data_IF_630462625273
#
_entry.id   IF_630462625273
#
_cell.length_a   1.000
_cell.length_b   1.000
_cell.length_c   1.000
_cell.angle_alpha   90.00
_cell.angle_beta   90.00
_cell.angle_gamma   90.00
#
_symmetry.space_group_name_H-M   'P 1'
#
loop_
_entity.id
_entity.type
_entity.pdbx_description
1 polymer ?
#
# COMPACT_ATOMS: atom_id res chain seq x y z
N UNK A 1 14.26 2.03 5.79
CA UNK A 1 13.38 3.23 5.50
C UNK A 1 13.07 3.88 7.25
N UNK A 2 12.89 5.68 6.88
CA UNK A 2 12.58 6.14 8.51
C UNK A 2 10.77 6.57 8.21
N UNK A 3 10.38 6.33 9.30
CA UNK A 3 8.79 7.02 9.10
C UNK A 3 8.97 8.05 9.77
N UNK A 4 7.88 9.02 8.98
CA UNK A 4 8.13 10.20 9.29
C UNK A 4 6.59 10.84 10.17
N UNK A 5 6.33 11.22 11.16
CA UNK A 5 4.86 11.91 11.74
C UNK A 5 4.13 12.73 10.87
N UNK A 6 2.68 12.36 10.77
CA UNK A 6 1.86 12.95 10.04
C UNK A 6 2.44 15.08 10.22
N UNK A 7 2.21 15.71 9.02
CA UNK A 7 2.28 17.15 9.42
C UNK A 7 1.03 17.43 10.28
N UNK A 8 1.34 18.47 11.08
CA UNK A 8 0.27 18.83 12.15
C UNK A 8 0.14 20.41 11.88
N UNK A 9 -1.35 20.98 12.13
CA UNK A 9 -1.64 21.74 11.60
C UNK A 9 -1.90 22.67 10.28
N UNK A 10 -2.47 23.69 9.88
CA UNK A 10 -2.93 24.14 8.50
C UNK A 10 -1.76 24.20 7.40
N UNK A 11 -0.81 24.01 7.67
CA UNK A 11 0.82 24.75 6.85
C UNK A 11 1.87 23.27 7.72
N UNK A 12 2.21 22.52 6.10
CA UNK A 12 3.31 21.64 6.63
C UNK A 12 4.78 22.22 6.01
N UNK A 13 4.67 23.70 5.65
CA UNK A 13 5.60 24.18 4.59
C UNK A 13 7.04 24.12 5.42
N UNK A 14 7.42 24.46 6.76
CA UNK A 14 8.84 24.39 7.84
C UNK A 14 9.18 23.07 7.49
N UNK A 15 8.35 22.14 7.87
CA UNK A 15 8.54 20.75 7.91
C UNK A 15 9.08 19.99 6.72
N UNK A 16 8.42 20.38 5.92
CA UNK A 16 8.53 19.93 4.17
C UNK A 16 10.24 21.08 3.78
N UNK A 17 10.51 21.97 4.56
CA UNK A 17 11.65 22.90 4.12
C UNK A 17 12.46 21.71 4.71
N UNK A 18 12.43 21.33 6.13
CA UNK A 18 13.38 20.52 7.19
C UNK A 18 14.02 19.27 6.02
N UNK A 19 12.82 18.55 6.05
CA UNK A 19 12.45 17.05 5.37
C UNK A 19 13.50 17.47 3.77
N UNK A 20 13.28 17.79 3.24
CA UNK A 20 13.62 18.54 1.65
C UNK A 20 15.03 18.48 1.70
N UNK A 21 15.66 19.50 3.07
CA UNK A 21 16.99 20.17 3.16
C UNK A 21 18.05 18.33 3.70
N UNK A 22 17.12 17.19 4.58
CA UNK A 22 17.68 16.64 5.07
C UNK A 22 17.77 15.09 3.66
N UNK A 23 16.65 15.35 2.74
CA UNK A 23 16.28 14.41 1.79
C UNK A 23 17.50 14.69 0.52
N UNK A 24 18.05 15.46 0.66
CA UNK A 24 19.19 16.16 -0.57
C UNK A 24 20.31 15.55 0.07
N UNK A 25 20.74 15.48 1.32
CA UNK A 25 21.66 14.66 1.90
C UNK A 25 21.80 13.29 2.19
N UNK A 26 20.72 12.53 1.73
CA UNK A 26 20.28 11.45 2.12
C UNK A 26 20.70 10.23 0.62
N UNK A 27 21.98 9.44 1.08
CA UNK A 27 22.01 8.50 -0.04
C UNK A 27 21.31 7.33 -0.32
N UNK A 28 21.24 6.17 0.33
CA UNK A 28 20.19 5.48 0.44
C UNK A 28 18.82 5.50 1.31
N UNK A 29 19.18 6.09 2.19
CA UNK A 29 17.68 5.78 3.11
C UNK A 29 16.09 6.64 2.86
N UNK A 30 14.95 6.02 2.23
CA UNK A 30 13.89 6.56 1.97
C UNK A 30 13.24 7.16 3.21
N UNK A 31 12.57 8.05 3.27
CA UNK A 31 11.51 8.78 3.98
C UNK A 31 10.42 8.12 3.69
N UNK A 32 9.44 7.68 4.45
CA UNK A 32 7.87 7.51 4.38
C UNK A 32 7.04 8.38 5.28
N UNK A 33 6.25 9.51 4.66
CA UNK A 33 5.27 10.06 5.65
C UNK A 33 4.40 9.63 5.70
N UNK A 34 4.15 9.67 6.94
CA UNK A 34 2.99 8.57 7.26
C UNK A 34 1.63 9.62 7.44
N UNK A 35 0.35 9.31 6.75
CA UNK A 35 -0.73 9.86 6.24
C UNK A 35 -1.86 8.93 6.46
N UNK A 36 -2.99 9.63 7.62
CA UNK A 36 -3.75 9.21 8.14
C UNK A 36 -5.09 9.30 6.39
N UNK A 37 -5.77 7.59 6.42
CA UNK A 37 -6.35 7.94 5.46
C UNK A 37 -7.84 8.38 5.97
N UNK A 38 -8.16 9.71 5.76
CA UNK A 38 -9.52 10.29 6.37
C UNK A 38 -10.44 10.48 5.83
N UNK A 39 -11.34 10.75 5.78
CA UNK A 39 -12.73 10.48 5.38
C UNK A 39 -12.87 12.20 5.28
N UNK A 40 -12.95 13.13 4.48
CA UNK A 40 -13.56 14.68 4.48
C UNK A 40 -14.99 14.27 4.99
N UNK A 41 -15.76 14.73 5.83
CA UNK A 41 -17.56 14.45 6.42
C UNK A 41 -17.79 15.80 5.52
N UNK A 42 -18.04 15.24 4.11
CA UNK A 42 -18.80 15.70 2.92
C UNK A 42 -20.10 16.28 3.44
N UNK A 43 -20.85 15.81 4.38
CA UNK A 43 -22.56 15.85 4.98
C UNK A 43 -22.78 16.54 6.31
N UNK A 44 -21.62 17.04 6.73
CA UNK A 44 -21.85 17.44 8.39
C UNK A 44 -22.12 19.05 7.79
N UNK A 45 -22.94 19.88 8.24
CA UNK A 45 -23.66 21.70 7.95
C UNK A 45 -23.01 22.28 8.99
N UNK A 46 -21.86 21.20 10.29
CA UNK A 46 -21.45 21.89 10.89
C UNK A 46 -20.27 22.70 11.01
N UNK A 47 -19.97 23.97 11.21
CA UNK A 47 -18.96 24.69 10.61
C UNK A 47 -17.52 24.90 11.05
N UNK A 48 -17.33 24.08 11.78
CA UNK A 48 -15.98 23.08 12.04
C UNK A 48 -15.65 22.25 11.24
N UNK A 49 -16.48 21.28 10.38
CA UNK A 49 -16.18 20.74 9.28
C UNK A 49 -15.46 20.83 8.21
N UNK A 50 -15.58 22.34 7.90
CA UNK A 50 -14.55 23.16 6.76
C UNK A 50 -13.32 23.05 7.20
N UNK A 51 -12.67 22.44 8.10
CA UNK A 51 -11.27 21.87 8.61
C UNK A 51 -10.62 20.72 8.41
N UNK A 52 -11.76 19.91 7.99
CA UNK A 52 -11.02 18.46 7.58
C UNK A 52 -10.51 18.35 6.25
N UNK A 53 -8.99 19.11 6.69
CA UNK A 53 -8.17 19.34 5.44
C UNK A 53 -7.94 17.70 4.63
N UNK A 54 -8.28 17.51 3.34
CA UNK A 54 -7.91 16.28 2.86
C UNK A 54 -6.73 16.06 2.80
N UNK A 55 -6.58 14.76 3.19
CA UNK A 55 -4.81 13.62 3.48
C UNK A 55 -4.28 13.87 2.36
N UNK A 56 -4.92 13.83 0.69
CA UNK A 56 -4.34 13.61 0.33
C UNK A 56 -3.88 15.17 -0.42
N UNK A 57 -4.47 16.38 -0.15
CA UNK A 57 -4.10 17.79 -0.33
C UNK A 57 -2.65 17.97 0.41
N UNK A 58 -2.40 17.31 1.61
CA UNK A 58 -1.72 17.53 2.87
C UNK A 58 -0.27 16.87 1.97
N UNK A 59 -0.50 15.61 1.57
CA UNK A 59 0.36 14.53 0.60
C UNK A 59 0.96 15.75 -0.14
N UNK A 60 0.22 16.28 -1.45
CA UNK A 60 0.14 16.79 -2.39
C UNK A 60 1.22 17.96 -2.14
N UNK A 61 0.85 18.56 -1.19
CA UNK A 61 1.05 20.17 -1.15
C UNK A 61 2.96 19.47 -0.47
N UNK A 62 2.98 18.63 0.89
CA UNK A 62 4.34 18.38 0.86
C UNK A 62 4.98 18.02 -0.07
N UNK A 63 4.58 16.68 -0.70
CA UNK A 63 5.59 16.31 -1.88
C UNK A 63 5.80 17.72 -2.93
N UNK A 64 5.03 18.24 -3.09
CA UNK A 64 5.34 19.50 -3.20
C UNK A 64 6.97 20.62 -3.25
N UNK A 65 6.64 20.72 -2.04
CA UNK A 65 7.74 21.46 -1.24
C UNK A 65 8.82 20.57 -1.09
N UNK A 66 8.71 19.62 -1.53
CA UNK A 66 9.93 18.79 -1.25
C UNK A 66 10.23 18.35 -2.72
N UNK A 67 9.98 18.87 -3.86
CA UNK A 67 10.26 19.39 -5.42
C UNK A 67 10.29 17.48 -5.74
N UNK A 68 9.18 16.43 -5.26
CA UNK A 68 9.12 15.13 -6.36
C UNK A 68 10.16 15.07 -5.53
N UNK A 69 10.84 14.84 -4.71
CA UNK A 69 12.06 13.72 -3.84
C UNK A 69 11.86 12.59 -4.16
N UNK A 70 12.67 11.59 -5.00
CA UNK A 70 12.15 10.14 -5.36
C UNK A 70 12.46 9.27 -3.91
N UNK A 71 12.87 9.28 -3.31
CA UNK A 71 13.23 8.83 -1.92
C UNK A 71 12.36 9.37 -1.00
N UNK A 72 10.76 10.55 -1.12
CA UNK A 72 9.84 10.69 -0.24
C UNK A 72 8.71 9.77 -0.75
N UNK A 73 8.29 8.75 0.31
CA UNK A 73 6.93 8.16 -0.44
C UNK A 73 6.06 7.90 1.20
N UNK A 74 5.04 7.76 0.69
CA UNK A 74 3.82 7.74 1.53
C UNK A 74 3.35 6.04 2.43
N UNK A 75 3.53 6.51 3.63
CA UNK A 75 2.79 5.27 4.40
C UNK A 75 1.51 5.73 4.82
N UNK A 76 0.68 4.93 4.25
CA UNK A 76 -1.38 5.06 4.45
C UNK A 76 -1.39 4.21 5.85
N UNK A 77 -1.84 5.10 6.94
CA UNK A 77 -2.85 4.42 7.75
C UNK A 77 -4.36 4.33 7.42
N UNK A 78 -4.37 3.11 7.24
CA UNK A 78 -5.79 2.49 6.83
C UNK A 78 -6.56 2.13 8.32
N UNK A 79 -7.70 3.19 8.39
CA UNK A 79 -8.28 3.25 9.35
C UNK A 79 -9.52 2.57 9.39
N UNK A 80 -10.55 2.39 10.48
CA UNK A 80 -11.87 1.62 10.29
C UNK A 80 -12.58 1.86 9.18
N UNK A 81 -12.69 3.31 9.13
CA UNK A 81 -13.57 3.80 8.24
C UNK A 81 -13.01 4.33 6.67
N UNK A 82 -13.14 3.88 5.85
CA UNK A 82 -12.46 4.30 4.07
C UNK A 82 -12.93 5.54 3.90
N UNK A 83 -12.25 6.15 3.23
CA UNK A 83 -13.11 7.02 2.35
C UNK A 83 -13.73 6.89 0.87
N UNK A 84 -14.58 7.91 0.51
CA UNK A 84 -14.84 7.52 -1.36
C UNK A 84 -14.08 6.60 -2.38
N UNK A 85 -15.01 5.81 -3.23
CA UNK A 85 -13.81 5.15 -3.79
C UNK A 85 -12.93 6.48 -5.10
N UNK A 86 -13.73 7.46 -5.01
CA UNK A 86 -12.67 8.61 -5.68
C UNK A 86 -11.59 8.94 -5.22
N UNK A 87 -11.50 9.02 -3.43
CA UNK A 87 -10.85 9.90 -2.93
C UNK A 87 -9.54 8.84 -2.63
N UNK A 88 -10.25 7.30 -2.67
CA UNK A 88 -9.14 6.15 -2.63
C UNK A 88 -8.61 6.33 -4.38
N UNK A 89 -9.37 6.39 -5.33
CA UNK A 89 -8.61 6.33 -6.47
C UNK A 89 -7.29 6.84 -6.61
N UNK A 90 -6.91 8.37 -5.92
CA UNK A 90 -5.87 9.50 -6.03
C UNK A 90 -4.64 8.76 -5.25
N UNK A 91 -4.79 8.13 -4.07
CA UNK A 91 -3.53 6.91 -4.29
C UNK A 91 -3.26 6.33 -4.64
N UNK A 92 -3.76 5.76 -5.55
CA UNK A 92 -2.80 4.56 -6.55
C UNK A 92 -2.08 5.09 -7.58
N UNK A 93 -2.05 6.50 -7.78
CA UNK A 93 -1.13 7.34 -8.85
C UNK A 93 0.18 7.60 -7.65
N UNK A 94 0.04 7.37 -6.32
CA UNK A 94 1.14 8.01 -5.55
C UNK A 94 2.01 6.81 -5.01
N UNK A 95 3.12 7.34 -4.27
CA UNK A 95 4.23 6.81 -4.34
C UNK A 95 3.91 5.64 -3.04
N UNK A 96 2.93 4.84 -2.70
CA UNK A 96 2.76 4.48 -1.49
C UNK A 96 3.45 2.99 -1.31
N UNK A 97 4.25 3.16 -0.21
CA UNK A 97 5.33 2.27 0.47
C UNK A 97 4.72 1.42 1.51
N UNK A 98 3.84 1.72 2.09
CA UNK A 98 3.12 0.81 3.33
C UNK A 98 1.93 1.33 3.47
N UNK A 99 0.91 0.31 4.07
CA UNK A 99 -0.40 0.17 4.23
C UNK A 99 -0.20 0.14 5.97
N UNK A 100 -0.77 0.69 6.46
CA UNK A 100 -1.08 0.34 8.30
C UNK A 100 -2.17 0.35 8.55
N UNK A 101 -2.88 -0.90 8.80
CA UNK A 101 -4.10 -1.10 9.27
C UNK A 101 -3.90 -1.48 10.47
N UNK A 102 -5.05 -0.34 10.82
CA UNK A 102 -5.18 -0.85 12.32
C UNK A 102 -6.00 -2.31 13.20
N UNK A 103 -5.73 -2.53 13.95
CA UNK A 103 -6.07 -3.72 14.43
C UNK A 103 -8.07 -3.19 15.00
N UNK A 104 -8.02 -2.35 14.81
CA UNK A 104 -9.73 -2.04 15.11
C UNK A 104 -10.15 -1.50 14.11
N UNK A 105 -9.48 -1.37 12.78
CA UNK A 105 -10.24 -1.70 11.41
C UNK A 105 -10.52 -3.62 10.76
N UNK A 106 -10.49 -4.33 11.86
CA UNK A 106 -10.84 -5.33 11.76
C UNK A 106 -12.21 -5.49 12.45
N UNK A 107 -13.08 -6.93 11.85
CA UNK A 107 -14.22 -7.13 12.73
C UNK A 107 -13.76 -8.07 13.08
N UNK A 108 -14.73 -9.32 14.11
CA UNK A 108 -14.78 -10.29 14.08
C UNK A 108 -15.67 -11.24 13.68
N UNK A 109 -15.39 -12.40 13.35
CA UNK A 109 -15.95 -13.10 12.35
C UNK A 109 -16.83 -14.18 13.18
N UNK A 110 -18.13 -14.98 12.69
CA UNK A 110 -19.01 -15.64 13.79
C UNK A 110 -17.99 -16.65 14.09
N UNK A 111 -16.77 -17.33 14.11
CA UNK A 111 -15.72 -17.83 14.46
C UNK A 111 -14.67 -17.95 15.96
N UNK A 112 -14.64 -16.20 15.73
CA UNK A 112 -13.95 -15.48 17.00
C UNK A 112 -12.82 -14.86 15.71
N UNK A 113 -12.55 -15.06 15.01
CA UNK A 113 -11.44 -14.69 14.33
C UNK A 113 -11.53 -13.21 14.01
N UNK A 114 -10.28 -12.60 13.44
CA UNK A 114 -10.29 -11.04 12.92
C UNK A 114 -10.44 -11.23 11.43
N UNK A 115 -11.34 -10.39 10.90
CA UNK A 115 -11.73 -10.28 9.78
C UNK A 115 -12.08 -8.78 8.77
N UNK A 116 -11.75 -8.36 7.53
CA UNK A 116 -11.54 -7.36 7.24
C UNK A 116 -13.07 -7.27 6.55
N UNK A 117 -14.19 -5.86 6.35
CA UNK A 117 -14.80 -5.65 5.37
C UNK A 117 -14.51 -6.21 4.22
N UNK A 118 -15.44 -6.42 2.98
CA UNK A 118 -15.36 -6.33 1.96
C UNK A 118 -14.56 -5.06 0.98
N UNK A 119 -14.86 -3.88 1.32
CA UNK A 119 -14.35 -3.00 1.28
C UNK A 119 -12.98 -2.58 1.54
N UNK A 120 -12.60 -3.10 2.72
CA UNK A 120 -10.96 -2.78 3.19
C UNK A 120 -10.08 -4.13 2.72
N UNK A 121 -10.97 -5.60 2.17
CA UNK A 121 -10.60 -6.80 1.64
C UNK A 121 -10.00 -6.04 -0.25
N UNK A 122 -11.18 -5.33 -0.91
CA UNK A 122 -10.75 -4.34 -2.10
C UNK A 122 -9.40 -3.58 -2.08
N UNK A 123 -9.34 -2.85 -1.20
CA UNK A 123 -8.79 -2.33 -1.01
C UNK A 123 -6.95 -2.99 -0.86
N UNK A 124 -6.77 -3.69 0.15
CA UNK A 124 -5.52 -4.48 0.41
C UNK A 124 -5.32 -5.40 -0.81
N UNK A 125 -6.22 -6.22 -1.63
CA UNK A 125 -5.98 -6.51 -2.61
C UNK A 125 -5.44 -5.63 -4.01
N UNK A 126 -6.39 -4.30 -3.99
CA UNK A 126 -5.40 -3.64 -4.94
C UNK A 126 -4.22 -3.13 -4.69
N UNK A 127 -3.82 -2.92 -3.08
CA UNK A 127 -2.58 -2.89 -2.99
C UNK A 127 -1.50 -4.22 -3.29
N UNK A 128 -1.95 -5.14 -3.39
CA UNK A 128 -1.12 -6.49 -3.30
C UNK A 128 -0.94 -6.61 -4.75
N UNK A 129 -1.86 -6.14 -5.95
CA UNK A 129 -1.44 -6.14 -7.54
C UNK A 129 -0.58 -4.93 -7.68
N UNK A 130 -0.42 -3.80 -7.15
CA UNK A 130 0.26 -2.97 -7.37
C UNK A 130 1.41 -2.91 -6.98
N UNK A 131 1.30 -3.91 -5.99
CA UNK A 131 2.95 -4.32 -5.20
C UNK A 131 3.65 -5.79 -5.82
N UNK A 132 3.04 -6.70 -6.34
CA UNK A 132 4.02 -7.73 -7.25
C UNK A 132 4.79 -7.70 -8.07
N UNK A 133 4.94 -5.81 -8.46
CA UNK A 133 6.11 -5.48 -9.32
C UNK A 133 7.26 -5.91 -8.78
N UNK A 134 7.61 -6.49 -7.81
CA UNK A 134 9.00 -6.64 -7.32
C UNK A 134 9.37 -8.41 -7.42
N UNK A 135 9.77 -8.73 -8.51
CA UNK A 135 11.04 -9.58 -8.55
C UNK A 135 12.10 -9.82 -9.70
N UNK A 136 12.41 -8.33 -9.75
CA UNK A 136 13.66 -8.56 -10.23
C UNK A 136 14.77 -7.99 -9.33
N UNK A 137 15.94 -8.68 -9.69
CA UNK A 137 17.17 -8.53 -8.63
C UNK A 137 18.08 -7.15 -8.74
N UNK A 138 17.01 -6.08 -8.48
CA UNK A 138 17.94 -4.88 -8.31
C UNK A 138 16.66 -4.27 -7.03
N UNK A 139 16.84 -3.99 -6.16
CA UNK A 139 16.42 -3.44 -4.87
C UNK A 139 14.92 -2.78 -5.09
N UNK A 140 13.99 -2.89 -5.17
CA UNK A 140 12.80 -2.29 -5.12
C UNK A 140 12.40 -2.59 -3.93
N UNK A 141 12.14 -1.16 -3.17
CA UNK A 141 11.22 -1.20 -2.16
C UNK A 141 9.96 -1.95 -2.32
N UNK A 142 9.52 -2.93 -1.98
CA UNK A 142 8.30 -3.90 -1.58
C UNK A 142 7.53 -3.39 -1.03
N UNK A 143 6.33 -2.77 -1.11
CA UNK A 143 5.07 -1.87 -0.82
C UNK A 143 4.95 -3.07 0.85
N UNK A 144 4.67 -2.45 2.19
CA UNK A 144 4.35 -3.05 2.74
C UNK A 144 3.52 -3.02 3.68
N UNK A 145 2.64 -4.30 4.09
CA UNK A 145 1.58 -4.18 5.35
C UNK A 145 1.50 -4.35 6.06
N UNK A 146 1.45 -3.22 6.94
CA UNK A 146 1.61 -3.44 8.64
C UNK A 146 1.03 -3.54 9.47
N UNK A 147 0.55 -4.14 10.37
CA UNK A 147 -0.52 -4.27 11.36
C UNK A 147 -0.04 -3.38 13.05
N UNK A 148 -0.62 -2.42 13.38
CA UNK A 148 -0.85 -1.38 13.88
C UNK A 148 -2.01 -1.69 14.97
N UNK A 149 -1.90 -1.87 16.32
CA UNK A 149 -2.52 -1.88 17.98
C UNK A 149 -2.03 -2.22 18.85
N UNK A 150 -2.76 -1.57 19.88
CA UNK A 150 -2.46 -2.03 21.42
C UNK A 150 -3.29 -3.49 21.06
N UNK A 151 -2.45 -4.95 21.48
CA UNK A 151 -2.84 -6.11 22.14
C UNK A 151 -4.23 -6.17 22.79
N UNK A 152 -5.61 -5.27 22.22
CA UNK A 152 -6.61 -5.75 23.41
C UNK A 152 -6.77 -7.01 22.68
N UNK A 153 -6.98 -7.93 23.81
CA UNK A 153 -7.59 -9.44 23.73
C UNK A 153 -8.68 -9.67 22.91
N UNK A 154 -8.46 -10.25 21.52
CA UNK A 154 -9.40 -10.72 20.88
C UNK A 154 -10.41 -11.65 21.91
N UNK A 155 -11.41 -10.89 22.38
CA UNK A 155 -12.11 -11.68 23.14
C UNK A 155 -12.07 -13.43 23.30
N UNK A 156 -10.88 -14.15 23.70
CA UNK A 156 -10.88 -15.29 24.04
C UNK A 156 -12.34 -15.86 24.97
N UNK A 157 -13.73 -15.75 24.37
CA UNK A 157 -14.41 -16.77 25.27
C UNK A 157 -14.14 -18.05 24.18
N UNK A 158 -13.00 -18.42 24.44
CA UNK A 158 -12.56 -19.78 23.53
C UNK A 158 -13.62 -21.37 24.99
N UNK A 159 -14.90 -21.54 25.01
CA UNK A 159 -15.23 -22.15 25.36
C UNK A 159 -14.67 -23.19 26.80
N UNK A 160 -14.94 -23.17 27.85
CA UNK A 160 -14.00 -23.51 29.18
C UNK A 160 -14.04 -25.13 29.52
N UNK A 161 -14.13 -25.43 27.79
CA UNK A 161 -14.34 -27.23 27.93
C UNK A 161 -13.25 -28.32 27.18
N UNK A 162 -11.73 -27.45 26.68
CA UNK A 162 -11.13 -28.49 26.18
C UNK A 162 -9.60 -27.57 26.81
N UNK A 163 -9.50 -28.54 28.22
CA UNK A 163 -8.48 -28.58 28.91
C UNK A 163 -7.67 -29.59 29.15
N UNK A 164 -7.48 -30.01 27.83
CA UNK A 164 -6.80 -31.33 27.67
C UNK A 164 -5.51 -31.67 26.19
N UNK A 165 -5.24 -30.64 25.90
CA UNK A 165 -3.74 -30.53 25.33
C UNK A 165 -3.15 -29.37 24.93
N UNK A 166 -2.92 -28.27 25.68
CA UNK A 166 -2.32 -27.09 25.72
C UNK A 166 -1.32 -27.62 25.02
N UNK A 167 -0.23 -27.63 24.57
CA UNK A 167 1.36 -28.03 24.69
C UNK A 167 1.87 -26.16 24.83
N UNK A 168 2.78 -26.52 25.43
CA UNK A 168 3.81 -25.51 26.37
C UNK A 168 4.01 -24.53 24.89
N UNK A 169 3.69 -24.62 23.79
CA UNK A 169 4.10 -23.79 22.48
C UNK A 169 3.02 -22.50 22.24
N UNK A 170 2.27 -22.23 22.99
CA UNK A 170 1.17 -21.83 22.86
C UNK A 170 1.46 -20.21 23.64
N UNK A 171 2.50 -20.33 24.75
CA UNK A 171 2.88 -18.83 25.72
C UNK A 171 3.28 -17.80 24.75
N UNK A 172 3.84 -18.28 23.76
CA UNK A 172 5.02 -17.09 22.85
C UNK A 172 4.18 -16.83 21.59
N UNK A 173 2.60 -16.88 21.04
CA UNK A 173 2.20 -16.40 20.18
C UNK A 173 1.99 -14.83 20.38
N UNK A 174 2.56 -13.95 19.57
CA UNK A 174 2.48 -12.74 18.91
C UNK A 174 0.87 -12.21 18.95
N UNK A 175 0.36 -11.22 19.86
CA UNK A 175 -1.11 -11.26 19.96
C UNK A 175 -1.14 -10.61 17.97
N UNK A 176 -0.87 -9.92 17.40
CA UNK A 176 -1.27 -9.40 16.26
C UNK A 176 -0.85 -10.51 15.03
N UNK A 177 -0.42 -11.96 15.61
CA UNK A 177 -0.22 -13.10 14.53
C UNK A 177 -1.32 -13.35 13.89
N UNK A 178 -2.83 -13.51 14.15
CA UNK A 178 -3.81 -13.42 13.96
C UNK A 178 -4.22 -12.49 12.64
N UNK A 179 -4.19 -11.01 12.85
CA UNK A 179 -4.20 -10.65 11.86
C UNK A 179 -3.78 -10.84 10.65
N UNK A 180 -2.01 -10.93 11.05
CA UNK A 180 -1.01 -10.88 9.74
C UNK A 180 -1.75 -12.52 9.18
N UNK A 181 -1.87 -13.79 9.88
CA UNK A 181 -2.06 -15.08 8.98
C UNK A 181 -3.71 -14.22 8.29
N UNK A 182 -4.37 -13.78 8.56
CA UNK A 182 -5.87 -13.20 7.81
C UNK A 182 -5.37 -12.52 6.50
N UNK A 183 -4.67 -11.63 6.56
CA UNK A 183 -3.91 -10.75 5.59
C UNK A 183 -2.99 -11.97 4.54
N UNK A 184 -2.46 -12.63 5.00
CA UNK A 184 -1.45 -13.39 4.49
C UNK A 184 -3.09 -14.45 3.66
N UNK A 185 -3.63 -15.02 4.06
CA UNK A 185 -4.58 -15.77 3.31
C UNK A 185 -5.78 -14.86 2.64
N UNK A 186 -5.52 -13.49 2.66
CA UNK A 186 -6.38 -12.58 1.60
C UNK A 186 -5.53 -12.70 0.41
N UNK A 187 -3.68 -12.52 0.71
CA UNK A 187 -3.03 -12.70 -0.19
C UNK A 187 -2.90 -14.05 -1.51
N UNK A 188 -2.99 -14.71 -0.63
CA UNK A 188 -3.15 -16.49 -1.06
C UNK A 188 -4.77 -16.87 -1.85
N UNK A 189 -5.47 -16.00 -1.56
CA UNK A 189 -7.01 -16.15 -2.15
C UNK A 189 -6.69 -15.41 -3.68
N UNK A 190 -6.08 -14.43 -3.91
CA UNK A 190 -5.97 -13.63 -5.09
C UNK A 190 -5.58 -15.02 -6.47
N UNK A 191 -5.99 -14.38 -7.40
CA UNK A 191 -6.10 -15.05 -8.44
C UNK A 191 -4.48 -15.09 -9.15
N UNK A 192 -3.63 -16.13 -9.32
CA UNK A 192 -2.28 -15.82 -10.31
C UNK A 192 -2.32 -14.86 -11.54
N UNK A 193 -1.34 -14.17 -11.61
CA UNK A 193 -0.97 -13.32 -12.50
C UNK A 193 -1.23 -13.76 -13.69
N UNK A 194 -1.82 -13.06 -14.63
CA UNK A 194 -1.99 -14.24 -15.91
C UNK A 194 -0.94 -14.14 -16.85
N UNK A 195 -0.33 -14.95 -18.04
CA UNK A 195 1.01 -15.15 -18.69
C UNK A 195 1.37 -13.85 -19.13
N UNK A 196 0.64 -12.91 -19.49
CA UNK A 196 0.74 -11.68 -20.38
C UNK A 196 1.35 -10.42 -19.39
N UNK A 197 0.76 -10.43 -18.13
CA UNK A 197 0.62 -9.88 -17.08
C UNK A 197 2.43 -9.75 -16.09
N UNK A 198 2.19 -11.53 -16.16
CA UNK A 198 3.70 -11.40 -15.89
C UNK A 198 4.68 -11.18 -16.42
N UNK A 199 4.83 -11.13 -18.40
CA UNK A 199 5.82 -10.37 -19.14
C UNK A 199 6.04 -9.70 -19.16
N UNK A 200 4.69 -8.83 -18.80
CA UNK A 200 4.73 -7.13 -18.66
C UNK A 200 5.23 -6.41 -17.26
N UNK A 201 5.50 -7.21 -16.33
CA UNK A 201 5.78 -6.73 -14.55
C UNK A 201 7.31 -6.41 -14.94
N UNK A 202 7.91 -6.71 -15.30
CA UNK A 202 9.19 -6.19 -15.61
C UNK A 202 9.54 -4.27 -16.01
N UNK A 203 8.29 -4.71 -16.83
CA UNK A 203 7.95 -2.94 -18.05
C UNK A 203 6.86 -2.09 -17.00
N UNK A 204 6.16 -2.39 -16.40
CA UNK A 204 5.70 -1.41 -15.37
C UNK A 204 5.79 -0.28 -14.83
N UNK A 205 6.41 0.57 -14.83
CA UNK A 205 6.31 2.09 -14.94
C UNK A 205 8.18 2.35 -15.25
N UNK A 206 8.13 1.60 -15.98
CA UNK A 206 9.27 1.45 -16.85
C UNK A 206 9.30 2.26 -18.01
N UNK A 207 10.20 3.79 -18.46
CA UNK A 207 10.20 4.78 -19.84
C UNK A 207 10.82 4.12 -20.48
N UNK A 208 10.33 3.92 -22.00
CA UNK A 208 10.80 3.48 -23.44
C UNK A 208 10.80 4.40 -24.07
N UNK A 209 11.36 4.50 -25.07
CA UNK A 209 11.44 5.15 -26.23
C UNK A 209 10.66 4.62 -27.32
N UNK A 210 9.64 5.17 -27.94
CA UNK A 210 8.65 4.31 -29.05
C UNK A 210 10.10 4.35 -30.37
N UNK A 211 9.57 2.96 -30.24
CA UNK A 211 10.55 2.66 -31.71
C UNK A 211 10.11 3.50 -33.18
N UNK A 212 11.32 3.78 -34.01
CA UNK A 212 11.25 4.24 -34.85
C UNK A 212 11.65 3.28 -36.57
N UNK A 213 10.82 1.85 -36.47
CA UNK A 213 11.31 1.28 -37.67
C UNK A 213 11.73 1.57 -39.28
N UNK A 214 11.04 2.73 -39.56
CA UNK A 214 11.67 3.37 -40.67
C UNK A 214 13.11 3.97 -40.89
N UNK A 215 13.22 4.63 -40.11
CA UNK A 215 14.31 5.28 -39.41
C UNK A 215 15.79 4.26 -39.26
N UNK A 216 15.17 3.71 -37.97
CA UNK A 216 16.19 2.35 -37.43
C UNK A 216 16.27 1.49 -37.82
N UNK A 217 17.26 0.39 -38.34
CA UNK A 217 17.32 -0.89 -38.44
C UNK A 217 17.09 -1.70 -36.68
N UNK A 218 15.66 -1.93 -36.82
CA UNK A 218 15.75 -3.09 -35.56
C UNK A 218 17.12 -4.11 -35.53
N UNK A 219 16.70 -4.30 -34.15
CA UNK A 219 17.76 -5.46 -34.01
C UNK A 219 16.70 -6.91 -34.09
N UNK A 220 17.74 -8.12 -34.04
CA UNK A 220 16.80 -9.09 -34.27
C UNK A 220 16.36 -10.18 -32.98
N UNK A 221 16.67 -9.50 -31.70
CA UNK A 221 15.86 -9.53 -30.48
C UNK A 221 14.55 -8.79 -30.60
N UNK A 222 14.58 -7.72 -31.13
CA UNK A 222 13.11 -6.88 -31.31
C UNK A 222 12.20 -7.74 -31.89
N UNK A 223 12.69 -8.31 -33.01
CA UNK A 223 11.50 -8.90 -33.95
C UNK A 223 11.72 -10.43 -33.69
N UNK A 224 12.08 -10.84 -32.89
CA UNK A 224 11.87 -11.93 -31.78
C UNK A 224 10.43 -11.94 -30.84
N UNK A 225 10.55 -10.79 -30.52
CA UNK A 225 9.36 -9.93 -29.24
C UNK A 225 8.31 -9.57 -30.14
N UNK A 226 8.48 -9.92 -31.44
CA UNK A 226 7.27 -9.00 -32.08
C UNK A 226 7.15 -10.62 -32.68
N UNK A 227 7.54 -11.71 -32.90
CA UNK A 227 7.09 -12.67 -33.34
C UNK A 227 6.51 -13.94 -31.75
N UNK A 228 6.73 -13.52 -30.88
CA UNK A 228 5.92 -14.03 -29.77
C UNK A 228 4.08 -13.86 -30.04
N UNK A 229 3.83 -12.69 -30.38
CA UNK A 229 2.74 -12.65 -30.11
C UNK A 229 1.58 -13.26 -31.31
N UNK A 230 1.42 -14.43 -30.95
CA UNK A 230 0.74 -15.47 -32.10
C UNK A 230 -0.83 -14.50 -32.09
N UNK A 231 -1.13 -13.87 -31.52
CA UNK A 231 -2.84 -13.55 -31.72
C UNK A 231 -2.81 -12.64 -32.66
N UNK A 232 -1.52 -11.55 -33.24
CA UNK A 232 -1.71 -10.72 -34.26
C UNK A 232 -1.28 -11.39 -35.33
N UNK A 233 -0.68 -12.85 -35.43
CA UNK A 233 -0.43 -13.19 -36.82
C UNK A 233 -1.25 -14.41 -37.02
N UNK A 234 -2.39 -14.31 -36.27
CA UNK A 234 -3.76 -15.35 -36.88
C UNK A 234 -4.89 -14.28 -37.22
N UNK A 235 -5.11 -13.11 -36.91
CA UNK A 235 -5.79 -12.27 -37.36
C UNK A 235 -5.32 -11.83 -38.94
#
# INVERSE_FOLDING_TARGET
ACLLPAPKGTSCANYARCVNQILQDLSNMQLWLRISLVVPDDDSMDANSATLVDSWETWNSFRLLCEHHSQLSVALDILSSLPSANSLGRWFGESVRAAIVNTDSFLTNGRGYPCLSKRHQMLITRFFNHNIQVLSEFETSSMQIIISGNSGNPKASVDANDFHNRSVADSQRHPLRLYLDYVGHLYQKMDPLPEQERFELGYRDYLQSPLQPLMDNLEARTYETFEKDAMKYIQ
#
